data_IF_589248161462
#
_entry.id   IF_589248161462
#
_cell.length_a   1.000
_cell.length_b   1.000
_cell.length_c   1.000
_cell.angle_alpha   90.00
_cell.angle_beta   90.00
_cell.angle_gamma   90.00
#
_symmetry.space_group_name_H-M   'P 1'
#
loop_
_entity.id
_entity.type
_entity.pdbx_description
1 polymer ?
#
# COMPACT_ATOMS: atom_id res chain seq x y z
N UNK A 1 -6.03 15.23 -0.71
CA UNK A 1 -5.43 15.70 0.15
C UNK A 1 -6.19 14.74 1.52
N UNK A 2 -7.23 13.77 0.97
CA UNK A 2 -7.15 12.54 1.93
C UNK A 2 -6.62 11.59 2.06
N UNK A 3 -5.86 11.15 1.12
CA UNK A 3 -5.10 9.82 1.63
C UNK A 3 -3.78 9.80 2.54
N UNK A 4 -3.44 11.14 2.54
CA UNK A 4 -2.47 11.22 3.84
C UNK A 4 -2.52 10.88 5.32
N UNK A 5 -3.96 11.30 5.68
CA UNK A 5 -4.33 11.22 7.02
C UNK A 5 -4.99 9.62 6.99
N UNK A 6 -4.99 8.59 5.82
CA UNK A 6 -5.66 7.70 5.98
C UNK A 6 -4.17 6.50 5.87
N UNK A 7 -3.39 7.19 5.38
CA UNK A 7 -1.83 6.01 5.76
C UNK A 7 -1.14 6.53 6.90
N UNK A 8 -1.31 7.35 7.57
CA UNK A 8 -1.23 7.44 8.38
C UNK A 8 -1.19 6.25 9.91
N UNK A 9 -2.32 6.54 9.32
CA UNK A 9 -3.65 5.32 10.58
C UNK A 9 -3.31 3.95 9.96
N UNK A 10 -3.26 3.72 8.76
CA UNK A 10 -2.55 2.37 8.68
C UNK A 10 -1.23 1.93 8.95
N UNK A 11 -0.03 2.64 8.73
CA UNK A 11 1.31 2.46 9.19
C UNK A 11 1.34 1.95 10.54
N UNK A 12 0.12 3.05 11.66
CA UNK A 12 0.27 2.62 13.25
C UNK A 12 -0.54 1.47 13.44
N UNK A 13 -1.34 1.38 12.86
CA UNK A 13 -2.32 0.08 12.61
C UNK A 13 -1.55 -1.23 12.51
N UNK A 14 -0.68 -1.45 11.82
CA UNK A 14 0.43 -2.60 11.70
C UNK A 14 0.97 -2.66 12.42
N UNK A 15 2.30 -1.99 12.78
CA UNK A 15 2.73 -1.75 14.03
C UNK A 15 2.27 -1.98 15.57
N UNK A 16 1.10 -2.19 15.63
CA UNK A 16 0.22 -1.78 16.86
C UNK A 16 0.06 -3.30 17.70
N UNK A 17 0.18 -4.79 16.95
CA UNK A 17 0.15 -5.85 17.12
C UNK A 17 0.69 -6.36 18.91
N UNK A 18 1.65 -5.21 19.22
CA UNK A 18 2.55 -5.46 20.56
C UNK A 18 1.68 -4.75 21.58
N UNK A 19 1.34 -5.38 22.74
CA UNK A 19 0.66 -5.06 24.42
C UNK A 19 1.14 -3.85 24.29
N UNK A 20 -0.06 -2.65 24.80
CA UNK A 20 0.26 -1.00 24.64
C UNK A 20 0.57 -0.58 25.66
N UNK A 21 1.67 -0.31 25.88
CA UNK A 21 2.04 1.08 26.96
C UNK A 21 2.38 1.84 25.58
N UNK A 22 1.81 3.54 25.78
CA UNK A 22 1.96 4.32 25.29
C UNK A 22 3.65 4.78 24.88
N UNK A 23 4.58 3.69 24.13
CA UNK A 23 5.65 3.80 22.94
C UNK A 23 5.22 4.58 21.62
N UNK A 24 5.56 5.15 21.80
CA UNK A 24 5.45 6.26 19.92
C UNK A 24 6.36 5.38 19.31
N UNK A 25 5.97 4.60 18.35
CA UNK A 25 6.49 3.71 17.13
C UNK A 25 8.15 4.24 16.84
N UNK A 26 9.10 3.70 16.87
CA UNK A 26 10.16 3.67 16.76
C UNK A 26 9.98 4.05 15.19
N UNK A 27 11.43 4.68 14.33
CA UNK A 27 11.31 5.30 13.15
C UNK A 27 11.54 4.26 12.64
N UNK A 28 12.52 2.89 13.01
CA UNK A 28 12.19 1.67 12.41
C UNK A 28 11.02 0.71 12.32
N UNK A 29 10.05 0.96 12.97
CA UNK A 29 9.05 0.37 12.35
C UNK A 29 7.63 0.67 11.58
N UNK A 30 8.02 2.63 11.76
CA UNK A 30 7.38 3.17 11.19
C UNK A 30 7.72 2.60 9.56
N UNK A 31 9.15 2.48 9.31
CA UNK A 31 9.62 2.32 7.98
C UNK A 31 9.41 0.90 7.35
N UNK A 32 9.13 -0.14 8.80
CA UNK A 32 8.51 -1.43 8.18
C UNK A 32 7.05 -1.24 7.81
N UNK A 33 6.66 -0.48 8.19
CA UNK A 33 4.94 -0.29 7.62
C UNK A 33 5.15 0.35 6.40
N UNK A 34 5.94 1.16 5.91
CA UNK A 34 5.85 2.07 4.41
C UNK A 34 6.84 0.16 3.67
N UNK A 35 7.67 0.17 4.11
CA UNK A 35 8.08 -1.32 3.44
C UNK A 35 6.44 -2.01 3.01
N UNK A 36 5.77 -2.50 3.68
CA UNK A 36 4.71 -3.26 3.72
C UNK A 36 3.65 -2.91 2.74
N UNK A 37 3.41 -1.31 2.74
CA UNK A 37 2.79 -0.61 1.52
C UNK A 37 3.43 -0.81 -0.10
N UNK A 38 4.42 -0.69 0.08
CA UNK A 38 5.42 -0.71 -1.10
C UNK A 38 5.11 -2.12 -1.50
N UNK A 39 5.20 -3.25 -0.49
CA UNK A 39 5.11 -4.89 -1.24
C UNK A 39 3.72 -4.94 -1.59
N UNK A 40 2.87 -4.16 -1.08
CA UNK A 40 1.19 -4.23 -1.42
C UNK A 40 0.90 -3.20 -2.99
N UNK A 41 2.15 -2.35 -2.80
CA UNK A 41 2.10 -1.85 -4.02
C UNK A 41 2.25 -2.39 -5.34
N UNK A 42 3.63 -3.32 -5.18
CA UNK A 42 4.24 -4.05 -5.98
C UNK A 42 2.85 -5.24 -6.48
N UNK A 43 2.28 -5.78 -5.69
CA UNK A 43 1.28 -6.96 -5.53
C UNK A 43 -0.32 -6.29 -6.36
N UNK A 44 -0.49 -5.53 -5.92
CA UNK A 44 -1.62 -4.43 -6.67
C UNK A 44 -1.23 -4.29 -8.19
N UNK A 45 -0.55 -3.57 -8.11
CA UNK A 45 -0.18 -3.06 -9.67
C UNK A 45 0.61 -4.04 -10.42
N UNK A 46 1.11 -5.39 -10.32
CA UNK A 46 1.23 -6.61 -11.12
C UNK A 46 0.34 -7.02 -11.46
N UNK A 47 -0.57 -7.08 -10.36
CA UNK A 47 -2.54 -7.56 -10.72
C UNK A 47 -2.56 -7.08 -12.09
N UNK A 48 -2.93 -5.44 -11.90
CA UNK A 48 -3.07 -4.45 -12.75
C UNK A 48 -2.49 -4.46 -13.89
N UNK A 49 -0.96 -4.86 -14.12
CA UNK A 49 -0.44 -5.43 -15.20
C UNK A 49 -0.37 -6.36 -16.28
N UNK A 50 -1.54 -7.07 -15.31
CA UNK A 50 -1.49 -8.25 -15.74
C UNK A 50 -3.59 -8.44 -16.17
N UNK A 51 -3.99 -7.31 -16.12
CA UNK A 51 -5.07 -7.07 -16.58
C UNK A 51 -6.23 -7.71 -15.64
N UNK A 52 -5.67 -8.06 -14.17
CA UNK A 52 -7.11 -8.26 -13.28
C UNK A 52 -7.95 -7.21 -13.46
N UNK A 53 -9.25 -7.82 -12.86
CA UNK A 53 -10.43 -6.50 -12.78
C UNK A 53 -10.12 -6.09 -11.67
N UNK A 54 -10.36 -4.78 -11.44
CA UNK A 54 -10.89 -3.88 -10.21
C UNK A 54 -11.65 -4.44 -9.04
N UNK A 55 -12.55 -4.99 -9.84
CA UNK A 55 -13.17 -5.18 -8.31
C UNK A 55 -12.95 -6.71 -7.96
N UNK A 56 -12.10 -7.61 -8.40
CA UNK A 56 -10.96 -8.97 -7.71
C UNK A 56 -9.91 -8.47 -6.99
N UNK A 57 -9.47 -7.16 -7.27
CA UNK A 57 -8.39 -6.56 -6.84
C UNK A 57 -9.18 -5.67 -5.08
N UNK A 58 -10.07 -5.20 -5.49
CA UNK A 58 -10.91 -4.44 -4.66
C UNK A 58 -11.13 -5.69 -3.00
N UNK A 59 -11.32 -6.91 -3.27
CA UNK A 59 -12.56 -8.33 -3.09
C UNK A 59 -10.88 -8.37 -2.29
N UNK A 60 -9.76 -8.59 -2.57
CA UNK A 60 -8.20 -9.20 -2.15
C UNK A 60 -7.87 -8.14 -1.29
N UNK A 61 -8.04 -6.95 -1.53
CA UNK A 61 -7.91 -5.95 -0.59
C UNK A 61 -8.43 -6.13 0.69
N UNK A 62 -9.63 -5.75 0.40
CA UNK A 62 -10.60 -6.03 1.59
C UNK A 62 -10.30 -7.33 2.30
N UNK A 63 -9.72 -8.53 1.80
CA UNK A 63 -9.97 -9.42 2.91
C UNK A 63 -8.48 -9.44 3.83
N UNK A 64 -7.36 -9.33 2.85
CA UNK A 64 -5.93 -8.67 3.63
C UNK A 64 -5.87 -7.98 4.77
N UNK A 65 -7.46 -6.55 4.32
CA UNK A 65 -7.71 -5.52 5.65
C UNK A 65 -8.26 -6.23 6.59
N UNK A 66 -8.93 -7.44 6.42
CA UNK A 66 -9.56 -8.17 7.70
C UNK A 66 -8.77 -8.99 8.08
N UNK A 67 -7.71 -10.22 7.38
CA UNK A 67 -6.94 -10.73 8.03
C UNK A 67 -5.53 -9.96 8.28
N UNK A 68 -5.09 -8.83 8.24
CA UNK A 68 -3.94 -8.45 8.71
C UNK A 68 -4.05 -6.97 9.43
N UNK A 69 -5.38 -6.79 9.45
CA UNK A 69 -5.32 -5.58 10.53
C UNK A 69 -4.89 -4.30 9.65
N UNK A 70 -4.78 -4.47 8.77
CA UNK A 70 -4.16 -3.39 7.84
C UNK A 70 -5.49 -2.58 7.73
N UNK A 71 -5.70 -1.20 8.13
CA UNK A 71 -6.78 -0.16 7.45
C UNK A 71 -7.23 -0.20 6.03
N UNK A 72 -8.99 -0.51 5.74
CA UNK A 72 -9.68 -0.47 4.27
C UNK A 72 -8.95 0.40 3.65
N UNK A 73 -9.67 1.92 4.05
CA UNK A 73 -9.11 2.75 3.42
C UNK A 73 -7.84 3.32 2.51
N UNK A 74 -6.53 3.11 3.42
CA UNK A 74 -5.49 3.21 2.84
C UNK A 74 -5.43 1.94 1.73
N UNK A 75 -5.56 0.88 1.93
CA UNK A 75 -5.55 -0.12 0.86
C UNK A 75 -6.42 0.08 -0.72
N UNK A 76 -7.52 0.41 -0.11
CA UNK A 76 -8.70 0.12 -1.12
C UNK A 76 -7.93 1.71 -2.06
N UNK A 77 -7.83 3.20 -1.05
CA UNK A 77 -7.03 4.05 -2.00
C UNK A 77 -5.84 3.79 -3.05
N UNK A 78 -4.75 2.90 -2.66
CA UNK A 78 -3.74 2.45 -3.19
C UNK A 78 -4.41 1.80 -4.34
N UNK A 79 -5.55 0.58 -4.28
CA UNK A 79 -5.56 0.06 -5.21
C UNK A 79 -6.05 0.92 -6.27
N UNK A 80 -6.77 1.79 -6.00
CA UNK A 80 -7.75 2.52 -6.98
C UNK A 80 -6.69 3.25 -7.76
N UNK A 81 -5.60 4.05 -7.00
CA UNK A 81 -4.54 4.85 -7.73
C UNK A 81 -3.85 3.83 -8.97
N UNK A 82 -3.61 2.60 -8.37
CA UNK A 82 -3.02 1.88 -9.43
C UNK A 82 -3.40 1.62 -10.70
N UNK A 83 -5.14 1.49 -10.53
CA UNK A 83 -5.99 0.81 -11.56
C UNK A 83 -6.44 1.93 -12.24
N UNK A 84 -5.86 3.42 -12.23
CA UNK A 84 -6.39 4.89 -12.74
C UNK A 84 -4.65 4.62 -13.48
N UNK A 85 -3.65 3.94 -13.26
CA UNK A 85 -2.23 3.88 -14.38
C UNK A 85 -2.57 3.16 -15.84
N UNK A 86 -1.78 3.20 -16.51
CA UNK A 86 -1.98 2.31 -17.65
C UNK A 86 -1.45 1.25 -17.61
N UNK A 87 -1.45 -0.02 -18.46
CA UNK A 87 -0.75 -0.96 -18.62
C UNK A 87 0.22 -1.48 -19.52
N UNK A 88 1.26 -1.42 -19.22
CA UNK A 88 2.25 -1.01 -20.64
C UNK A 88 2.14 -2.54 -21.62
N UNK A 89 2.59 -2.03 -22.36
CA UNK A 89 2.55 -2.90 -23.88
C UNK A 89 3.65 -4.02 -23.84
N UNK A 90 4.57 -3.48 -23.07
CA UNK A 90 6.10 -5.06 -23.29
C UNK A 90 6.08 -5.16 -21.47
N UNK A 91 6.93 -6.21 -21.80
CA UNK A 91 7.34 -7.07 -20.27
C UNK A 91 7.78 -5.73 -19.09
N UNK A 92 9.13 -5.61 -20.01
CA UNK A 92 10.07 -4.38 -19.66
C UNK A 92 9.07 -3.16 -19.13
N UNK A 93 8.00 -2.77 -19.67
CA UNK A 93 7.38 -1.13 -19.22
C UNK A 93 6.37 -1.61 -17.93
N UNK A 94 5.67 -3.43 -18.37
CA UNK A 94 5.19 -3.83 -17.13
C UNK A 94 6.14 -3.89 -15.57
N UNK A 95 7.33 -4.17 -15.80
CA UNK A 95 7.81 -4.46 -14.47
C UNK A 95 8.43 -2.88 -14.24
N UNK A 96 8.36 -1.82 -14.96
CA UNK A 96 9.17 -0.38 -14.96
C UNK A 96 8.11 0.03 -13.85
N UNK A 97 6.52 -0.14 -14.59
CA UNK A 97 5.04 0.26 -13.69
C UNK A 97 5.15 0.42 -12.76
N UNK A 98 5.73 -1.32 -12.41
CA UNK A 98 5.36 -2.22 -10.75
C UNK A 98 6.34 -1.12 -10.43
N UNK A 99 7.76 -1.17 -10.29
CA UNK A 99 8.65 -0.96 -9.56
C UNK A 99 8.72 0.68 -9.16
N UNK A 100 7.98 1.61 -9.91
CA UNK A 100 7.76 2.87 -10.32
C UNK A 100 6.41 3.00 -8.84
N UNK A 101 5.65 2.14 -9.34
CA UNK A 101 4.24 2.32 -8.01
C UNK A 101 4.72 2.47 -6.35
N UNK A 102 5.60 0.62 -6.68
CA UNK A 102 6.19 0.56 -5.30
C UNK A 102 6.69 1.31 -4.87
N UNK A 103 7.67 2.25 -5.82
CA UNK A 103 8.60 3.50 -5.16
C UNK A 103 7.69 4.50 -4.98
N UNK A 104 7.08 5.03 -5.45
CA UNK A 104 5.77 5.93 -5.06
C UNK A 104 4.83 5.88 -3.85
N UNK A 105 4.94 4.47 -3.70
CA UNK A 105 4.10 4.45 -2.24
C UNK A 105 5.37 4.06 -1.14
N UNK A 106 6.14 3.74 -1.45
CA UNK A 106 7.22 3.96 -0.33
C UNK A 106 7.78 5.85 0.26
N UNK A 107 7.36 6.41 -0.82
CA UNK A 107 7.84 7.82 -0.83
C UNK A 107 6.71 8.39 0.20
N UNK A 108 5.33 8.18 -0.91
CA UNK A 108 4.63 8.58 -0.13
C UNK A 108 4.18 8.71 1.85
N UNK A 109 4.52 7.01 2.04
CA UNK A 109 4.26 6.91 3.07
C UNK A 109 5.34 7.57 4.07
N UNK A 110 6.47 7.34 3.41
CA UNK A 110 7.52 8.33 4.46
C UNK A 110 7.70 9.81 4.56
N UNK A 111 6.80 10.15 3.23
CA UNK A 111 6.60 11.77 3.24
C UNK A 111 5.32 12.25 4.61
N UNK A 112 4.41 11.51 4.84
CA UNK A 112 3.55 11.34 5.55
C UNK A 112 4.20 11.23 7.14
N UNK A 113 4.98 10.67 7.70
CA UNK A 113 5.71 10.46 8.87
C UNK A 113 6.34 11.62 9.56
N UNK A 114 7.01 12.59 8.56
CA UNK A 114 7.85 13.69 8.51
C UNK A 114 6.58 14.81 9.46
#
# INVERSE_FOLDING_TARGET
>A
MMMRKHLVAAVIAIAASAPVSAQSLSRAELLDGCSLMANLAEHIMGARQRRAPLTKALEVASRISAEQGIPWEPLKDLTLHAYERPVGNSELERQQAIGDFADYAMLDCMNTLN
#
